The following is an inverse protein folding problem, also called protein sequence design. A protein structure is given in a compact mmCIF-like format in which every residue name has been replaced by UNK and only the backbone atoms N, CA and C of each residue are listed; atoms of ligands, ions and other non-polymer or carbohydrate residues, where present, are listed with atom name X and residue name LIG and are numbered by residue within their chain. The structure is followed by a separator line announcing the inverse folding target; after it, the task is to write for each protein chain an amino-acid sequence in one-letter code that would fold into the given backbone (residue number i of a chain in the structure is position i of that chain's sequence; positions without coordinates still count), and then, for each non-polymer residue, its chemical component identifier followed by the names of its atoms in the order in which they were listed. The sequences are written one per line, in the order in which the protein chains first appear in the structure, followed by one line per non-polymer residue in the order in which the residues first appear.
data_IF_597883766802
#
_entry.id   IF_597883766802
#
_cell.length_a   1.000
_cell.length_b   1.000
_cell.length_c   1.000
_cell.angle_alpha   90.00
_cell.angle_beta   90.00
_cell.angle_gamma   90.00
#
_symmetry.space_group_name_H-M   'P 1'
#
loop_
_entity.id
_entity.type
_entity.pdbx_description
1 polymer ?
#
# COMPACT_ATOMS: atom_id res chain seq x y z
N UNK A 1 52.11 28.91 -10.18
CA UNK A 1 50.85 28.51 -10.45
C UNK A 1 50.07 28.32 -9.57
N UNK A 2 48.56 28.71 -9.11
CA UNK A 2 48.02 28.80 -7.59
C UNK A 2 46.42 27.64 -8.09
N UNK A 3 46.39 26.37 -7.93
CA UNK A 3 45.54 25.52 -7.98
C UNK A 3 44.10 26.14 -7.16
N UNK A 4 43.27 26.25 -8.09
CA UNK A 4 41.67 26.74 -7.77
C UNK A 4 41.22 25.30 -7.70
N UNK A 5 40.64 25.47 -5.90
CA UNK A 5 40.23 24.26 -5.52
C UNK A 5 38.59 24.81 -5.77
N UNK A 6 37.58 23.98 -6.67
CA UNK A 6 36.13 23.83 -6.48
C UNK A 6 35.94 23.30 -5.61
N UNK A 7 35.16 23.99 -5.09
CA UNK A 7 34.41 24.24 -4.04
C UNK A 7 32.98 23.32 -4.66
N UNK A 8 32.19 22.48 -4.56
CA UNK A 8 31.07 22.26 -4.88
C UNK A 8 29.89 22.62 -4.23
N UNK A 9 29.31 23.56 -4.22
CA UNK A 9 28.15 23.75 -3.35
C UNK A 9 27.42 22.73 -2.80
N UNK A 10 26.85 21.76 -1.62
CA UNK A 10 26.19 21.09 -1.04
C UNK A 10 25.21 21.96 -0.72
N UNK A 11 24.14 21.71 -1.81
CA UNK A 11 22.95 22.70 -1.47
C UNK A 11 22.03 21.71 -0.35
N UNK A 12 22.04 22.20 0.82
CA UNK A 12 21.97 21.16 2.11
C UNK A 12 20.12 21.34 1.83
N UNK A 13 19.78 20.16 1.75
CA UNK A 13 17.82 20.26 1.91
C UNK A 13 17.62 20.43 3.13
N UNK A 14 17.26 21.51 3.73
CA UNK A 14 16.46 21.84 4.78
C UNK A 14 15.49 22.03 4.61
N UNK A 15 14.16 21.97 3.82
CA UNK A 15 13.21 22.10 4.31
C UNK A 15 12.29 20.97 5.44
N UNK A 16 12.76 21.66 6.05
CA UNK A 16 11.51 21.14 6.91
C UNK A 16 10.31 20.97 6.73
N UNK A 17 9.63 20.42 5.90
CA UNK A 17 8.35 20.03 5.58
C UNK A 17 7.45 19.94 6.91
N UNK A 18 7.27 21.19 7.79
CA UNK A 18 5.44 20.89 8.55
C UNK A 18 4.81 19.75 8.13
N UNK A 19 5.14 18.72 9.07
CA UNK A 19 3.83 17.52 8.92
C UNK A 19 2.97 17.86 9.44
N UNK A 20 1.92 17.88 8.40
CA UNK A 20 0.41 18.40 9.06
C UNK A 20 -0.24 17.50 9.31
N UNK A 21 -0.29 16.89 10.56
CA UNK A 21 -1.20 16.34 11.42
C UNK A 21 -3.16 16.52 11.18
N UNK A 22 -3.41 15.58 10.40
CA UNK A 22 -4.73 15.37 10.52
C UNK A 22 -5.54 14.51 11.39
N UNK A 23 -6.71 14.56 11.71
CA UNK A 23 -7.77 13.43 12.28
C UNK A 23 -7.48 12.23 11.55
N UNK A 24 -7.48 11.03 12.18
CA UNK A 24 -7.51 9.38 11.83
C UNK A 24 -9.04 9.81 10.73
N UNK A 25 -8.61 8.27 10.22
CA UNK A 25 -10.06 8.55 9.27
C UNK A 25 -10.83 7.39 10.05
N UNK A 26 -12.30 7.75 9.86
CA UNK A 26 -13.36 6.87 10.58
C UNK A 26 -13.73 5.93 9.43
N UNK A 27 -13.99 4.56 10.01
CA UNK A 27 -15.02 3.87 9.18
C UNK A 27 -16.53 4.13 9.08
N UNK A 28 -16.40 4.11 7.97
CA UNK A 28 -18.20 4.34 7.35
C UNK A 28 -18.93 3.37 6.49
N UNK A 29 -19.81 2.24 6.58
CA UNK A 29 -20.11 1.45 5.67
C UNK A 29 -19.15 0.45 5.07
N UNK A 30 -18.31 0.28 6.32
CA UNK A 30 -16.95 -0.14 5.78
C UNK A 30 -15.84 0.04 4.92
N UNK A 31 -16.13 1.62 4.91
CA UNK A 31 -14.89 2.40 3.59
C UNK A 31 -14.10 2.65 4.83
N UNK A 32 -13.02 3.01 5.08
CA UNK A 32 -12.20 4.40 5.78
C UNK A 32 -12.36 5.57 4.74
N UNK A 33 -12.76 6.95 5.67
CA UNK A 33 -13.47 8.11 5.05
C UNK A 33 -12.16 9.30 5.62
N UNK A 34 -11.25 9.53 4.86
CA UNK A 34 -10.52 10.81 5.15
C UNK A 34 -11.00 12.38 4.68
N UNK A 35 -10.92 13.43 5.87
CA UNK A 35 -12.02 14.20 5.60
C UNK A 35 -11.23 15.28 4.43
N UNK A 36 -10.02 15.48 4.14
CA UNK A 36 -9.58 16.07 2.97
C UNK A 36 -9.05 15.61 1.63
N UNK A 37 -9.62 14.21 2.11
CA UNK A 37 -9.28 13.54 0.16
C UNK A 37 -10.17 12.09 0.19
N UNK A 38 -11.80 13.15 0.36
CA UNK A 38 -13.39 12.02 0.55
C UNK A 38 -13.18 11.19 -0.56
N UNK A 39 -12.96 10.95 -1.85
CA UNK A 39 -12.76 10.00 -2.91
C UNK A 39 -11.88 8.78 -2.62
N UNK A 40 -10.76 8.88 -2.11
CA UNK A 40 -9.90 8.03 -1.28
C UNK A 40 -10.55 7.32 -0.13
N UNK A 41 -11.03 5.66 -0.57
CA UNK A 41 -11.78 5.19 0.38
C UNK A 41 -11.44 3.68 0.39
N UNK A 42 -9.83 3.13 0.99
CA UNK A 42 -10.02 1.61 1.09
C UNK A 42 -10.46 1.48 2.07
N UNK A 43 -11.00 0.56 2.35
CA UNK A 43 -11.72 -0.55 3.35
C UNK A 43 -10.84 -1.53 4.30
N UNK A 44 -9.69 -2.04 3.72
CA UNK A 44 -8.65 -2.53 4.56
C UNK A 44 -7.87 -1.60 5.33
N UNK A 45 -7.84 -1.54 7.04
CA UNK A 45 -6.59 -0.62 7.78
C UNK A 45 -5.15 -1.38 7.36
N UNK A 46 -3.92 -0.49 7.81
CA UNK A 46 -2.89 -0.90 7.64
C UNK A 46 -2.61 -2.37 8.88
N UNK A 47 -3.31 -2.34 10.03
CA UNK A 47 -3.57 -3.17 10.72
C UNK A 47 -4.54 -4.68 9.79
N UNK A 48 -5.27 -4.32 9.30
CA UNK A 48 -6.39 -5.43 8.47
C UNK A 48 -5.46 -6.23 7.29
N UNK A 49 -5.13 -5.14 7.18
CA UNK A 49 -3.61 -5.72 5.79
C UNK A 49 -2.78 -6.98 6.06
N UNK A 50 -2.03 -6.43 7.20
CA UNK A 50 -1.17 -7.34 7.52
C UNK A 50 -1.52 -9.34 8.58
N UNK A 51 -2.84 -8.16 9.28
CA UNK A 51 -3.58 -9.24 10.06
C UNK A 51 -4.25 -10.42 9.20
N UNK A 52 -4.51 -9.86 8.16
CA UNK A 52 -4.78 -11.23 7.21
C UNK A 52 -3.77 -11.93 6.44
N UNK A 53 -2.30 -11.42 6.42
CA UNK A 53 -1.28 -11.77 5.58
C UNK A 53 -1.06 -11.17 4.49
N UNK A 54 -0.21 -10.55 4.38
CA UNK A 54 0.46 -9.94 3.27
C UNK A 54 2.21 -9.63 3.06
N UNK A 55 2.16 -9.65 1.82
CA UNK A 55 4.11 -9.51 1.42
C UNK A 55 4.60 -10.49 1.38
N UNK A 56 3.46 -12.08 1.38
CA UNK A 56 4.94 -12.92 2.35
C UNK A 56 5.60 -12.94 3.88
N UNK A 57 5.43 -12.10 4.86
CA UNK A 57 5.88 -11.80 5.29
C UNK A 57 6.86 -11.24 5.69
N UNK A 58 7.47 -9.96 4.41
CA UNK A 58 8.51 -9.77 4.28
C UNK A 58 8.60 -7.58 3.93
N UNK A 59 7.29 -7.40 4.54
CA UNK A 59 7.53 -5.79 4.03
C UNK A 59 8.25 -5.41 5.03
N UNK A 60 8.43 -5.38 5.99
CA UNK A 60 8.90 -4.50 6.92
C UNK A 60 10.53 -4.83 7.06
N UNK A 61 10.80 -6.20 6.50
CA UNK A 61 12.50 -6.60 6.37
C UNK A 61 13.48 -5.24 6.23
N UNK A 62 14.50 -5.66 6.92
CA UNK A 62 15.60 -4.82 6.58
C UNK A 62 15.91 -4.46 4.86
N UNK A 63 15.73 -4.04 4.41
CA UNK A 63 16.48 -3.08 3.81
C UNK A 63 17.69 -2.10 3.37
N UNK A 64 18.20 -1.96 2.14
CA UNK A 64 19.31 -1.22 2.10
C UNK A 64 18.50 -0.05 0.79
N UNK A 65 18.13 0.89 0.90
CA UNK A 65 17.30 1.51 0.01
C UNK A 65 18.41 3.06 -0.35
N UNK A 66 18.29 3.30 -1.91
CA UNK A 66 19.17 4.04 -2.81
C UNK A 66 19.02 5.64 -1.96
N UNK A 67 18.56 5.36 -1.15
CA UNK A 67 18.00 6.72 -0.53
C UNK A 67 18.84 7.01 0.68
N UNK A 68 19.22 6.14 1.24
CA UNK A 68 19.80 5.93 2.33
C UNK A 68 21.01 5.28 2.85
N UNK A 69 22.23 6.05 2.89
CA UNK A 69 23.52 4.74 3.26
C UNK A 69 23.53 3.76 4.40
N UNK A 70 22.45 4.06 5.70
CA UNK A 70 22.66 2.87 6.51
C UNK A 70 21.12 1.50 6.09
N UNK A 71 20.96 0.59 6.57
CA UNK A 71 20.22 -0.17 6.37
C UNK A 71 18.92 0.20 7.05
N UNK A 72 18.38 0.14 6.77
CA UNK A 72 16.71 0.34 7.47
C UNK A 72 16.53 -0.45 8.06
N UNK A 73 15.79 -1.04 9.27
CA UNK A 73 14.99 -1.74 9.72
C UNK A 73 14.07 -1.59 11.20
N UNK A 74 13.03 -2.32 11.43
CA UNK A 74 12.96 -2.88 12.93
C UNK A 74 11.32 -0.75 12.35
N UNK A 75 11.08 -0.71 10.90
CA UNK A 75 10.35 0.39 10.46
C UNK A 75 8.85 0.25 10.88
N UNK A 76 8.31 -1.06 11.11
CA UNK A 76 6.85 -1.32 11.32
C UNK A 76 7.07 -0.81 13.12
N UNK A 77 8.18 -1.00 13.79
CA UNK A 77 8.42 -0.40 15.49
C UNK A 77 7.92 0.91 15.95
N UNK A 78 7.82 1.95 14.83
CA UNK A 78 7.22 3.28 14.77
C UNK A 78 6.24 3.59 14.71
N UNK A 79 4.82 2.55 14.15
CA UNK A 79 3.67 2.45 14.14
C UNK A 79 2.94 1.86 15.40
N UNK A 80 1.78 2.31 16.42
CA UNK A 80 1.04 1.69 17.50
C UNK A 80 1.39 -0.11 17.54
N UNK A 81 1.44 -0.66 18.52
CA UNK A 81 1.65 -1.32 18.90
C UNK A 81 0.89 -2.65 18.98
N UNK A 82 -0.39 -1.62 19.27
CA UNK A 82 -1.73 -2.45 18.87
C UNK A 82 -2.26 -2.58 17.62
N UNK A 83 -1.15 -2.73 16.55
CA UNK A 83 -1.72 -2.89 15.13
C UNK A 83 -0.87 -4.23 14.61
N UNK A 84 0.25 -4.35 15.88
CA UNK A 84 1.06 -5.69 15.74
C UNK A 84 0.41 -6.92 16.26
N UNK A 85 -0.31 -6.30 17.29
CA UNK A 85 -1.10 -7.25 18.11
C UNK A 85 -1.51 -8.76 17.93
N UNK A 86 -1.26 -9.84 17.81
CA UNK A 86 -1.91 -11.16 18.13
C UNK A 86 -1.32 -11.31 16.29
N UNK A 87 0.41 -10.93 15.59
CA UNK A 87 0.55 -10.65 14.39
C UNK A 87 2.18 -11.23 14.62
N UNK A 88 2.26 -12.26 14.24
CA UNK A 88 3.64 -12.78 14.38
C UNK A 88 4.74 -11.82 13.58
N UNK A 89 6.11 -11.35 14.37
CA UNK A 89 7.32 -10.78 13.89
C UNK A 89 7.34 -11.31 12.78
N UNK A 90 7.49 -12.64 12.29
CA UNK A 90 7.66 -13.31 11.25
C UNK A 90 6.70 -12.91 10.11
N UNK A 91 5.44 -12.56 10.21
CA UNK A 91 4.52 -12.23 9.19
C UNK A 91 4.66 -10.32 8.61
N UNK A 92 5.82 -9.97 9.69
CA UNK A 92 5.88 -8.63 9.09
C UNK A 92 7.42 -8.01 8.33
N UNK A 93 8.34 -8.87 9.08
CA UNK A 93 9.85 -8.46 8.85
C UNK A 93 10.65 -10.21 8.55
N UNK A 94 9.83 -10.93 8.73
CA UNK A 94 10.71 -11.85 7.49
C UNK A 94 12.07 -11.55 6.83
N UNK A 95 12.96 -12.23 6.63
CA UNK A 95 13.91 -12.14 5.04
C UNK A 95 13.64 -12.80 4.02
N UNK A 96 12.69 -13.98 4.45
CA UNK A 96 12.21 -15.22 3.57
C UNK A 96 11.49 -14.71 3.23
N UNK A 97 10.41 -14.45 2.15
CA UNK A 97 9.30 -14.75 1.17
C UNK A 97 8.39 -16.01 1.17
N UNK A 98 7.02 -15.83 2.18
CA UNK A 98 7.07 -17.30 2.42
C UNK A 98 5.65 -16.56 1.75
N UNK A 99 4.64 -17.50 0.73
CA UNK A 99 3.29 -17.18 0.13
C UNK A 99 2.26 -17.90 1.14
N UNK A 100 2.81 -18.79 1.76
CA UNK A 100 1.79 -19.15 2.64
C UNK A 100 1.38 -18.20 3.75
N UNK A 101 1.99 -17.24 4.06
CA UNK A 101 1.47 -15.76 4.90
C UNK A 101 0.08 -15.11 4.40
N UNK A 102 0.50 -14.84 2.84
CA UNK A 102 -0.08 -14.65 1.75
C UNK A 102 -1.70 -14.89 2.17
N UNK A 103 -2.72 -14.10 2.08
CA UNK A 103 -4.65 -14.35 2.45
C UNK A 103 -4.91 -15.46 1.61
N UNK A 104 -4.76 -15.55 0.31
CA UNK A 104 -4.71 -16.07 -0.78
C UNK A 104 -3.82 -16.80 -1.27
N UNK A 105 -2.83 -17.26 -0.42
CA UNK A 105 -1.61 -18.39 -0.85
C UNK A 105 -0.54 -18.10 -1.92
N UNK A 106 -0.73 -17.15 -2.73
CA UNK A 106 0.01 -16.70 -4.05
C UNK A 106 0.99 -15.52 -3.58
N UNK A 107 2.37 -15.67 -4.72
CA UNK A 107 3.37 -15.02 -4.73
C UNK A 107 2.74 -13.48 -5.64
N UNK A 108 2.93 -12.46 -5.26
CA UNK A 108 2.29 -11.42 -6.09
C UNK A 108 3.69 -10.05 -5.55
N UNK A 109 3.73 -9.26 -6.14
CA UNK A 109 4.84 -8.17 -5.98
C UNK A 109 5.49 -8.58 -6.90
N UNK A 110 7.11 -7.21 -7.02
CA UNK A 110 8.03 -7.32 -7.50
C UNK A 110 9.23 -6.69 -6.65
N UNK A 111 10.33 -6.58 -6.57
CA UNK A 111 11.25 -6.30 -5.77
C UNK A 111 11.24 -4.70 -5.47
N UNK A 112 12.13 -4.39 -4.78
CA UNK A 112 12.59 -3.31 -3.98
C UNK A 112 13.16 -2.39 -5.28
N UNK A 113 14.19 -3.17 -5.96
CA UNK A 113 14.75 -2.41 -6.97
C UNK A 113 14.36 -1.89 -7.96
N UNK A 114 13.38 -3.01 -8.57
CA UNK A 114 12.30 -2.86 -9.87
C UNK A 114 11.03 -1.37 -8.99
N UNK A 115 10.90 -1.36 -7.96
CA UNK A 115 10.30 0.08 -7.85
C UNK A 115 11.41 0.95 -7.50
N UNK A 116 12.36 0.95 -7.13
CA UNK A 116 12.87 1.93 -7.47
C UNK A 116 13.58 2.84 -8.11
N UNK A 117 13.31 1.71 -9.52
CA UNK A 117 13.99 1.83 -10.96
C UNK A 117 13.10 2.50 -11.49
N UNK A 118 11.58 2.38 -11.35
CA UNK A 118 10.59 3.24 -11.88
C UNK A 118 9.78 4.09 -10.96
N UNK A 119 10.81 4.79 -10.29
CA UNK A 119 10.25 6.07 -9.11
C UNK A 119 9.47 5.66 -8.42
N UNK A 120 9.24 4.50 -8.13
CA UNK A 120 7.93 4.17 -7.78
C UNK A 120 7.64 4.68 -5.87
N UNK A 121 9.53 4.70 -5.70
CA UNK A 121 9.40 4.97 -3.74
C UNK A 121 9.93 6.12 -3.69
N UNK A 122 9.07 6.88 -3.01
CA UNK A 122 9.96 8.45 -2.79
C UNK A 122 10.94 8.14 -1.51
N UNK A 123 11.56 8.70 -1.23
CA UNK A 123 13.25 9.26 0.24
C UNK A 123 11.92 9.14 1.59
N UNK A 124 11.15 9.93 1.24
CA UNK A 124 9.97 9.61 2.66
C UNK A 124 9.39 8.71 3.23
N UNK A 125 9.54 7.61 1.74
CA UNK A 125 8.93 6.56 2.30
C UNK A 125 9.29 5.04 1.74
N UNK A 126 10.42 4.70 1.99
CA UNK A 126 11.35 3.67 1.13
C UNK A 126 11.19 2.61 1.06
N UNK A 127 10.44 2.19 2.22
CA UNK A 127 9.30 0.46 2.09
C UNK A 127 8.12 1.18 0.99
N UNK A 128 7.83 2.56 0.48
CA UNK A 128 7.06 2.34 -0.72
C UNK A 128 5.41 2.59 -0.05
N UNK A 129 4.23 2.67 -0.50
CA UNK A 129 3.06 2.65 -1.01
C UNK A 129 2.40 2.10 0.35
N UNK A 130 2.72 0.95 1.17
CA UNK A 130 1.94 0.69 2.26
C UNK A 130 2.76 1.38 3.37
N UNK A 131 3.75 2.01 3.35
CA UNK A 131 4.70 2.81 4.34
C UNK A 131 3.56 4.16 4.30
N UNK A 132 3.99 4.97 3.19
CA UNK A 132 3.06 5.53 3.13
C UNK A 132 1.03 5.93 3.38
N UNK A 133 0.83 4.78 3.22
CA UNK A 133 -0.43 4.35 3.88
C UNK A 133 -1.10 4.37 5.21
N UNK A 134 0.59 3.99 5.93
CA UNK A 134 0.60 3.73 7.49
C UNK A 134 0.83 5.32 8.16
N UNK A 135 1.68 6.04 7.77
CA UNK A 135 1.63 7.23 7.45
C UNK A 135 0.43 8.46 7.51
N UNK A 136 -0.44 8.02 6.42
CA UNK A 136 -1.21 8.87 6.19
C UNK A 136 -3.10 8.46 6.99
N UNK A 137 -2.57 7.39 7.08
CA UNK A 137 -3.95 6.59 8.07
C UNK A 137 -3.64 7.24 9.38
N UNK A 138 -2.19 7.54 9.80
CA UNK A 138 -2.31 8.27 11.46
C UNK A 138 -2.34 9.24 11.18
N UNK A 139 -2.93 9.90 10.19
CA UNK A 139 -3.24 11.38 9.95
C UNK A 139 -2.15 12.23 9.42
N UNK A 140 -0.35 11.65 9.35
CA UNK A 140 0.59 12.16 8.45
C UNK A 140 -0.19 13.03 7.08
N UNK A 141 1.09 13.85 6.39
CA UNK A 141 0.74 14.50 5.33
C UNK A 141 1.74 14.84 4.87
N UNK A 142 2.16 14.13 3.59
CA UNK A 142 3.28 14.67 2.36
C UNK A 142 2.92 15.32 1.25
N UNK A 143 3.80 16.02 0.56
CA UNK A 143 3.74 16.21 -0.72
C UNK A 143 3.31 15.27 -2.19
N UNK A 144 3.75 13.87 -1.74
CA UNK A 144 3.32 12.57 -1.96
C UNK A 144 1.74 12.39 -1.97
N UNK A 145 1.07 12.68 -1.34
CA UNK A 145 -0.09 12.15 -1.24
C UNK A 145 -1.44 11.95 -2.23
N UNK A 146 -0.87 12.87 -2.78
CA UNK A 146 -1.86 13.14 -4.53
C UNK A 146 -1.59 11.71 -5.24
N UNK A 147 -0.24 11.72 -5.32
CA UNK A 147 0.40 10.72 -5.99
C UNK A 147 0.02 9.40 -5.76
N UNK A 148 -0.02 8.95 -4.81
CA UNK A 148 0.02 7.83 -3.81
C UNK A 148 -1.79 7.78 -4.50
N UNK A 149 -2.28 8.81 -3.81
CA UNK A 149 -3.90 8.48 -3.91
C UNK A 149 -4.33 8.26 -5.16
N UNK A 150 -4.18 9.05 -6.17
CA UNK A 150 -4.12 8.66 -7.86
C UNK A 150 -3.71 7.49 -8.47
N UNK A 151 -2.67 6.69 -7.48
CA UNK A 151 -2.26 5.55 -7.93
C UNK A 151 -2.89 4.33 -7.27
N UNK A 152 -3.44 4.51 -6.30
CA UNK A 152 -4.60 4.04 -5.40
C UNK A 152 -6.11 4.11 -6.49
N UNK A 153 -6.49 4.77 -6.89
CA UNK A 153 -7.57 5.27 -7.13
C UNK A 153 -7.44 4.93 -9.11
N UNK A 154 -6.35 4.51 -9.85
CA UNK A 154 -6.26 3.62 -10.48
C UNK A 154 -6.15 2.50 -10.81
N UNK A 155 -5.79 1.73 -9.82
CA UNK A 155 -5.22 0.05 -9.39
C UNK A 155 -6.93 -0.63 -8.25
N UNK A 156 -7.32 0.29 -7.43
CA UNK A 156 -8.13 -0.72 -6.70
C UNK A 156 -9.20 -0.03 -5.86
N UNK A 157 -9.30 1.24 -6.80
CA UNK A 157 -10.98 1.69 -6.67
C UNK A 157 -12.13 1.27 -6.55
N UNK A 158 -13.24 1.89 -6.94
CA UNK A 158 -14.14 0.79 -7.65
C UNK A 158 -14.12 1.24 -8.97
N UNK A 159 -13.36 2.49 -9.58
CA UNK A 159 -12.81 1.89 -10.96
C UNK A 159 -11.51 1.95 -11.50
N UNK A 160 -10.58 0.92 -10.43
CA UNK A 160 -9.61 0.77 -10.55
C UNK A 160 -9.91 -1.11 -11.64
N UNK A 161 -8.47 -0.47 -12.30
CA UNK A 161 -8.47 -1.46 -13.22
C UNK A 161 -8.07 -2.98 -12.69
N UNK A 162 -7.37 -3.27 -11.74
CA UNK A 162 -7.45 -4.52 -10.88
C UNK A 162 -9.26 -5.11 -10.16
N UNK A 163 -9.67 -3.81 -9.53
CA UNK A 163 -10.86 -4.37 -9.11
C UNK A 163 -11.80 -4.85 -10.19
N UNK A 164 -11.88 -3.49 -11.32
CA UNK A 164 -12.84 -3.91 -12.83
C UNK A 164 -12.36 -5.52 -12.93
N UNK A 165 -11.01 -5.54 -13.47
CA UNK A 165 -10.00 -7.35 -13.79
C UNK A 165 -10.98 -8.14 -13.39
N UNK A 166 -11.31 -7.86 -11.98
CA UNK A 166 -11.58 -9.21 -10.90
C UNK A 166 -13.00 -9.51 -11.00
N UNK A 167 -14.17 -7.88 -11.20
CA UNK A 167 -15.42 -8.82 -11.60
C UNK A 167 -15.33 -9.09 -12.91
N UNK A 168 -14.75 -8.89 -13.90
CA UNK A 168 -14.45 -10.02 -15.18
C UNK A 168 -14.01 -10.85 -15.12
N UNK A 169 -13.17 -11.34 -14.24
CA UNK A 169 -13.29 -12.79 -14.38
C UNK A 169 -14.10 -13.69 -13.47
N UNK A 170 -14.85 -12.90 -12.58
CA UNK A 170 -15.95 -13.25 -11.65
C UNK A 170 -16.98 -13.96 -12.34
N UNK A 171 -17.25 -13.07 -13.69
CA UNK A 171 -18.79 -12.84 -14.61
C UNK A 171 -18.26 -13.78 -15.34
N UNK A 172 -16.91 -14.06 -16.16
CA UNK A 172 -16.66 -14.98 -17.01
C UNK A 172 -16.63 -16.69 -16.44
N UNK A 173 -16.33 -16.87 -15.01
CA UNK A 173 -16.47 -18.26 -14.10
C UNK A 173 -17.73 -18.25 -13.68
N UNK A 174 -18.81 -18.05 -14.10
CA UNK A 174 -20.42 -17.86 -13.12
C UNK A 174 -20.35 -17.57 -11.80
N UNK A 175 -19.20 -16.98 -10.97
CA UNK A 175 -19.14 -17.40 -9.85
C UNK A 175 -19.31 -15.77 -9.07
N UNK A 176 -19.48 -15.99 -7.74
CA UNK A 176 -19.88 -14.98 -6.84
C UNK A 176 -19.00 -13.94 -6.87
N UNK A 177 -18.97 -13.05 -6.03
CA UNK A 177 -17.90 -11.88 -5.77
C UNK A 177 -17.64 -12.19 -4.86
N UNK A 178 -17.37 -13.08 -3.72
CA UNK A 178 -16.73 -13.58 -2.24
C UNK A 178 -15.95 -14.93 -2.68
N UNK A 179 -16.02 -15.29 -3.80
CA UNK A 179 -15.57 -16.33 -4.17
C UNK A 179 -14.18 -16.63 -3.91
N UNK A 180 -13.04 -16.68 -3.65
CA UNK A 180 -11.76 -16.72 -3.06
C UNK A 180 -10.91 -17.53 -3.80
N UNK A 181 -11.35 -18.76 -4.82
CA UNK A 181 -10.58 -19.52 -5.70
C UNK A 181 -10.51 -18.85 -7.53
N UNK A 182 -11.33 -17.96 -7.53
CA UNK A 182 -11.51 -16.66 -8.16
C UNK A 182 -10.38 -15.98 -8.44
N UNK A 183 -9.64 -15.81 -9.16
CA UNK A 183 -8.38 -14.74 -9.41
C UNK A 183 -7.21 -14.76 -7.96
N UNK A 184 -6.94 -15.36 -7.35
CA UNK A 184 -6.31 -15.26 -5.82
C UNK A 184 -5.44 -13.92 -6.24
N UNK A 185 -4.26 -14.14 -7.22
CA UNK A 185 -3.70 -13.09 -7.84
C UNK A 185 -3.69 -11.85 -7.67
N UNK A 186 -4.66 -11.55 -8.56
CA UNK A 186 -5.32 -9.97 -7.73
C UNK A 186 -6.65 -9.38 -6.90
N UNK A 187 -7.20 -10.76 -6.10
CA UNK A 187 -7.44 -10.37 -4.80
C UNK A 187 -6.42 -10.65 -3.54
N UNK A 188 -5.01 -10.89 -4.05
CA UNK A 188 -3.90 -10.75 -2.94
C UNK A 188 -3.36 -9.50 -3.38
N UNK A 189 -3.15 -8.64 -4.85
CA UNK A 189 -2.74 -7.31 -5.19
C UNK A 189 -3.89 -6.68 -4.90
N UNK A 190 -4.55 -6.24 -4.73
CA UNK A 190 -6.23 -5.45 -4.40
C UNK A 190 -5.81 -5.64 -2.41
N UNK A 191 -5.61 -6.49 -1.86
CA UNK A 191 -5.53 -6.48 0.07
C UNK A 191 -4.18 -5.79 -0.29
N UNK A 192 -2.79 -5.81 -0.93
CA UNK A 192 -1.88 -5.02 -0.78
C UNK A 192 -2.29 -3.61 -1.23
N UNK A 193 -3.03 -3.35 -1.61
CA UNK A 193 -3.81 -1.69 -1.79
C UNK A 193 -4.29 -1.16 -1.07
N UNK A 194 -4.82 -2.04 0.09
CA UNK A 194 -5.77 -1.71 1.52
C UNK A 194 -7.14 -2.00 0.92
N UNK A 195 -7.69 -2.74 -0.18
CA UNK A 195 -8.54 -3.02 -0.51
C UNK A 195 -9.12 -4.36 -1.31
N UNK A 196 -10.34 -4.97 -0.34
CA UNK A 196 -11.05 -5.94 -0.97
C UNK A 196 -12.55 -5.70 -1.54
N UNK A 197 -12.79 -6.97 -2.39
CA UNK A 197 -14.09 -6.39 -3.30
C UNK A 197 -15.28 -6.94 -2.57
N UNK A 198 -16.37 -5.89 -2.48
CA UNK A 198 -17.67 -5.88 -1.61
C UNK A 198 -18.22 -6.24 -2.34
N UNK A 199 -19.91 -6.94 -2.17
CA UNK A 199 -20.99 -7.38 -3.09
C UNK A 199 -21.57 -5.67 -3.55
N UNK A 200 -21.28 -4.82 -2.43
CA UNK A 200 -21.67 -3.52 -3.21
C UNK A 200 -20.98 -3.14 -4.26
N UNK A 201 -19.72 -3.50 -3.99
CA UNK A 201 -18.74 -2.98 -5.13
C UNK A 201 -19.24 -3.53 -6.45
N UNK A 202 -19.12 -4.80 -6.09
CA UNK A 202 -19.72 -5.47 -7.43
C UNK A 202 -20.67 -5.82 -7.96
N UNK A 203 -21.66 -5.23 -7.03
CA UNK A 203 -22.95 -4.80 -7.90
C UNK A 203 -23.24 -3.58 -8.42
N UNK A 204 -22.68 -2.61 -8.23
CA UNK A 204 -22.33 -1.42 -8.82
C UNK A 204 -21.49 -1.50 -9.57
N UNK A 205 -20.85 -2.48 -9.88
CA UNK A 205 -19.89 -2.69 -11.40
C UNK A 205 -20.86 -3.42 -12.39
N UNK A 206 -21.48 -4.06 -11.58
CA UNK A 206 -22.97 -4.79 -12.74
C UNK A 206 -23.39 -3.92 -13.50
N UNK A 207 -23.76 -2.93 -12.46
CA UNK A 207 -25.08 -1.96 -13.04
C UNK A 207 -24.31 -1.00 -13.91
N UNK A 208 -23.13 -0.57 -13.69
CA UNK A 208 -22.74 -0.07 -14.64
C UNK A 208 -22.16 -0.77 -16.37
N UNK A 209 -21.56 -1.68 -16.07
CA UNK A 209 -21.83 -2.53 -17.19
C UNK A 209 -23.38 -2.84 -17.73
N UNK A 210 -24.39 -2.25 -17.55
CA UNK A 210 -25.68 -2.42 -17.91
C UNK A 210 -25.68 -4.25 -17.24
N UNK A 211 -25.44 -5.08 -16.61
CA UNK A 211 -25.64 -6.29 -16.90
C UNK A 211 -26.17 -6.39 -15.08
N UNK A 212 -27.53 -6.56 -15.34
CA UNK A 212 -28.64 -6.78 -13.94
C UNK A 212 -28.51 -8.28 -14.02
#
# INVERSE_FOLDING_TARGET
MKSRKNKKNKKKYNKTNKIRKMKKPKKINGYYHFKDYPDFKPNLSPRDMFKLGSFGGTYWRPIKSKFYETELKNQHKKYPKSWWKGISEHWLSSKNYDKSINKYGVKVGTSLEFWESKNWIASTHPYGWVQWYCDFFLGERSDDDERQIKRWKQLASTKGRFMRFLVTQILKKNGTWNDESISPKIRQVLQHWAYKLTKKDFDNELKRRNLN
#
